data_IF_645532138674
#
_entry.id   IF_645532138674
#
_cell.length_a   1.000
_cell.length_b   1.000
_cell.length_c   1.000
_cell.angle_alpha   90.00
_cell.angle_beta   90.00
_cell.angle_gamma   90.00
#
_symmetry.space_group_name_H-M   'P 1'
#
loop_
_entity.id
_entity.type
_entity.pdbx_description
1 polymer ?
#
# COMPACT_ATOMS: atom_id res chain seq x y z
N UNK A 1 15.73 -16.16 6.31
CA UNK A 1 14.96 -14.74 6.62
C UNK A 1 14.20 -13.77 5.37
N UNK A 2 14.79 -13.91 4.33
CA UNK A 2 14.21 -13.30 3.13
C UNK A 2 12.97 -14.04 2.89
N UNK A 3 12.87 -15.39 3.17
CA UNK A 3 11.35 -15.48 2.31
C UNK A 3 10.41 -15.58 3.69
N UNK A 4 11.07 -15.58 5.04
CA UNK A 4 10.26 -15.13 5.88
C UNK A 4 9.20 -13.58 5.63
N UNK A 5 10.26 -12.62 5.56
CA UNK A 5 10.25 -11.20 5.24
C UNK A 5 8.95 -11.13 4.47
N UNK A 6 9.56 -11.64 3.20
CA UNK A 6 8.81 -11.82 1.93
C UNK A 6 6.92 -12.29 2.33
N UNK A 7 7.00 -13.89 2.51
CA UNK A 7 5.91 -14.29 2.81
C UNK A 7 4.96 -13.30 4.11
N UNK A 8 5.31 -12.43 5.19
CA UNK A 8 4.90 -11.58 5.70
C UNK A 8 4.16 -10.70 5.22
N UNK A 9 5.16 -10.26 4.23
CA UNK A 9 4.71 -8.88 3.47
C UNK A 9 3.39 -8.92 2.59
N UNK A 10 3.18 -10.20 1.88
CA UNK A 10 2.26 -10.95 1.23
C UNK A 10 1.65 -11.04 1.77
N UNK A 11 1.62 -11.83 3.36
CA UNK A 11 -0.03 -11.69 4.12
C UNK A 11 -0.41 -10.54 4.38
N UNK A 12 0.21 -9.64 4.53
CA UNK A 12 -0.40 -8.04 4.78
C UNK A 12 -0.90 -7.33 3.65
N UNK A 13 -0.17 -7.57 2.30
CA UNK A 13 -0.89 -7.15 1.15
C UNK A 13 -2.35 -7.99 0.69
N UNK A 14 -2.38 -9.01 1.34
CA UNK A 14 -3.52 -10.22 0.84
C UNK A 14 -4.24 -9.30 1.35
N UNK A 15 -4.12 -9.34 3.11
CA UNK A 15 -5.21 -9.16 4.07
C UNK A 15 -5.58 -7.36 3.82
N UNK A 16 -4.46 -6.79 3.37
CA UNK A 16 -5.12 -5.57 3.33
C UNK A 16 -6.00 -5.40 2.42
N UNK A 17 -5.78 -6.01 1.04
CA UNK A 17 -6.77 -5.57 -0.27
C UNK A 17 -8.14 -6.43 0.33
N UNK A 18 -7.90 -7.82 0.29
CA UNK A 18 -9.07 -8.54 0.67
C UNK A 18 -9.68 -7.35 1.88
N UNK A 19 -9.49 -7.01 2.97
CA UNK A 19 -9.88 -6.44 4.09
C UNK A 19 -10.56 -4.67 3.78
N UNK A 20 -9.69 -4.15 2.70
CA UNK A 20 -10.18 -2.56 2.10
C UNK A 20 -11.48 -3.40 1.40
N UNK A 21 -11.64 -3.84 0.54
CA UNK A 21 -12.50 -4.26 -0.48
C UNK A 21 -13.38 -5.15 0.69
N UNK A 22 -13.50 -5.70 1.25
CA UNK A 22 -14.90 -5.94 2.32
C UNK A 22 -15.38 -4.79 3.31
N UNK A 23 -14.10 -4.11 3.65
CA UNK A 23 -14.85 -2.62 4.52
C UNK A 23 -15.71 -2.00 3.62
N UNK A 24 -15.61 -1.53 2.63
CA UNK A 24 -15.87 -0.79 1.26
C UNK A 24 -16.87 -1.94 0.97
N UNK A 25 -17.55 -2.80 0.82
CA UNK A 25 -19.02 -3.78 0.31
C UNK A 25 -19.73 -3.69 1.48
N UNK A 26 -18.86 -3.46 2.69
CA UNK A 26 -19.92 -3.56 3.97
C UNK A 26 -20.25 -2.39 4.59
N UNK A 27 -20.05 -1.67 3.78
CA UNK A 27 -20.14 -0.06 4.40
C UNK A 27 -20.94 0.86 3.09
N UNK A 28 -21.29 0.16 1.93
CA UNK A 28 -21.75 0.80 0.82
C UNK A 28 -20.66 1.98 0.63
N UNK A 29 -20.20 2.26 0.82
CA UNK A 29 -18.82 3.51 0.03
C UNK A 29 -18.31 2.91 -1.07
N UNK A 30 -18.29 3.89 -2.16
CA UNK A 30 -17.39 3.83 -3.23
C UNK A 30 -15.95 3.65 -3.34
N UNK A 31 -15.50 3.54 -4.74
CA UNK A 31 -13.37 4.12 -4.21
C UNK A 31 -13.22 5.61 -4.57
N UNK A 32 -13.33 5.70 -3.00
CA UNK A 32 -12.75 7.09 -2.50
C UNK A 32 -11.04 7.29 -2.32
N UNK A 33 -10.63 8.68 -1.99
CA UNK A 33 -9.11 8.93 -2.35
C UNK A 33 -8.34 7.89 -1.24
N UNK A 34 -9.33 7.95 -0.42
CA UNK A 34 -8.64 7.41 0.98
C UNK A 34 -8.41 5.94 1.07
N UNK A 35 -9.54 5.24 0.19
CA UNK A 35 -9.05 3.57 0.18
C UNK A 35 -7.74 3.71 -1.10
N UNK A 36 -7.63 4.10 -2.03
CA UNK A 36 -6.39 4.36 -3.00
C UNK A 36 -5.23 4.26 -1.87
N UNK A 37 -5.29 5.52 -0.99
CA UNK A 37 -4.22 5.66 -0.24
C UNK A 37 -3.85 4.27 0.23
N UNK A 38 -5.17 3.57 1.07
CA UNK A 38 -4.96 2.13 2.10
C UNK A 38 -4.21 1.41 1.19
N UNK A 39 -5.15 1.00 -0.37
CA UNK A 39 -4.40 0.50 -0.86
C UNK A 39 -3.02 0.50 -1.30
N UNK A 40 -2.65 1.71 -1.78
CA UNK A 40 -1.08 2.00 -2.19
C UNK A 40 -0.41 1.34 -0.92
N UNK A 41 -0.99 2.01 0.42
CA UNK A 41 0.16 1.64 1.65
C UNK A 41 0.02 0.02 2.02
N UNK A 42 -0.94 -0.46 1.53
CA UNK A 42 -1.26 -2.07 1.96
C UNK A 42 -0.52 -3.01 1.22
N UNK A 43 -0.51 -2.62 -0.21
CA UNK A 43 -0.68 -3.70 -1.05
C UNK A 43 0.92 -2.74 -1.88
N UNK A 44 1.00 -2.19 -2.46
CA UNK A 44 2.31 -0.95 -3.47
C UNK A 44 2.85 -1.18 -2.82
N UNK A 45 3.59 -1.02 -1.56
CA UNK A 45 4.45 -0.63 -0.49
C UNK A 45 5.14 -2.04 -0.17
N UNK A 46 4.50 -2.94 -0.03
CA UNK A 46 4.65 -4.28 0.34
C UNK A 46 5.16 -5.05 -1.02
N UNK A 47 4.92 -4.88 -1.91
CA UNK A 47 5.33 -5.26 -3.35
C UNK A 47 6.65 -4.87 -3.73
N UNK A 48 6.62 -3.27 -3.05
CA UNK A 48 8.11 -2.99 -3.53
C UNK A 48 9.46 -3.57 -2.74
N UNK A 49 9.25 -3.74 -1.04
CA UNK A 49 9.72 -4.27 -0.41
C UNK A 49 10.34 -5.74 -1.32
N UNK A 50 9.26 -6.45 -1.41
CA UNK A 50 9.63 -7.97 -1.85
C UNK A 50 10.21 -7.51 -3.15
N UNK A 51 10.23 -6.74 -4.14
CA UNK A 51 10.93 -6.47 -5.42
C UNK A 51 12.39 -5.87 -4.97
N UNK A 52 12.13 -5.12 -4.51
CA UNK A 52 13.63 -4.36 -3.34
C UNK A 52 14.66 -5.45 -3.20
N UNK A 53 14.01 -6.73 -2.32
CA UNK A 53 14.82 -7.73 -1.50
C UNK A 53 15.23 -8.77 -2.96
N UNK A 54 14.30 -8.94 -3.26
CA UNK A 54 15.00 -9.74 -4.90
C UNK A 54 15.85 -9.04 -5.34
N UNK A 55 16.38 -7.85 -5.40
CA UNK A 55 17.47 -7.19 -6.20
C UNK A 55 16.46 -7.10 -7.96
N UNK A 56 15.44 -7.16 -7.72
CA UNK A 56 14.47 -6.87 -9.15
C UNK A 56 14.29 -4.91 -9.85
N UNK A 57 14.57 -4.13 -8.47
CA UNK A 57 14.55 -2.75 -8.65
C UNK A 57 15.99 -2.54 -8.22
N UNK A 58 16.40 -1.23 -8.57
CA UNK A 58 17.76 -0.51 -7.97
C UNK A 58 17.45 0.30 -6.68
N UNK A 59 17.94 0.33 -6.21
CA UNK A 59 17.79 0.95 -4.49
C UNK A 59 17.35 2.63 -5.07
N UNK A 60 18.02 3.64 -5.79
CA UNK A 60 16.94 4.09 -6.52
C UNK A 60 15.59 4.34 -6.98
N UNK A 61 15.12 3.35 -7.58
CA UNK A 61 13.93 3.18 -8.00
C UNK A 61 13.04 2.93 -6.33
N UNK A 62 13.39 1.95 -5.81
CA UNK A 62 12.51 1.51 -4.52
C UNK A 62 12.64 2.66 -3.71
N UNK A 63 13.73 3.65 -3.55
CA UNK A 63 13.48 5.35 -3.05
C UNK A 63 12.59 5.95 -3.34
N UNK A 64 12.54 6.38 -4.91
CA UNK A 64 11.72 6.94 -5.91
C UNK A 64 10.34 6.24 -5.43
N UNK A 65 9.91 5.35 -5.54
CA UNK A 65 8.47 4.64 -5.63
C UNK A 65 8.04 4.72 -3.53
N UNK A 66 9.29 4.30 -3.06
CA UNK A 66 8.49 4.44 -1.52
C UNK A 66 8.28 6.40 -0.97
N UNK A 67 9.45 6.91 -1.74
CA UNK A 67 8.72 8.51 -1.38
C UNK A 67 7.47 8.85 -2.13
N UNK A 68 6.90 8.20 -3.40
CA UNK A 68 6.00 8.57 -3.91
C UNK A 68 4.54 7.83 -3.06
N UNK A 69 5.00 6.88 -2.42
CA UNK A 69 3.91 6.45 -1.79
C UNK A 69 3.73 7.62 -0.71
N UNK A 70 4.63 7.34 0.68
CA UNK A 70 4.93 8.24 1.34
C UNK A 70 3.71 9.57 1.31
N UNK A 71 4.81 10.17 0.00
CA UNK A 71 3.80 11.42 -0.37
C UNK A 71 2.12 11.60 -0.90
N UNK A 72 1.99 10.21 -1.70
CA UNK A 72 0.42 9.69 -1.81
C UNK A 72 -0.47 9.89 -0.60
N UNK A 73 0.04 9.13 0.62
CA UNK A 73 -0.21 8.85 1.78
C UNK A 73 -0.68 10.15 2.98
N UNK A 74 0.78 11.08 2.97
CA UNK A 74 0.90 12.20 3.53
C UNK A 74 0.04 13.64 2.82
N UNK A 75 -0.22 13.46 1.08
CA UNK A 75 -1.56 14.64 0.70
C UNK A 75 -2.34 14.23 1.36
N UNK A 76 -3.12 13.01 1.96
CA UNK A 76 -4.61 13.13 2.17
C UNK A 76 -4.85 12.89 3.13
N UNK A 77 -3.69 13.18 4.76
CA UNK A 77 -4.07 12.87 5.92
C UNK A 77 -3.97 14.85 5.77
N UNK A 78 -3.90 15.47 5.40
CA UNK A 78 -4.66 17.14 5.81
C UNK A 78 -6.33 17.53 5.19
N UNK A 79 -6.72 16.54 4.18
CA UNK A 79 -7.79 17.08 3.28
C UNK A 79 -8.81 15.86 4.13
N UNK A 80 -9.39 16.73 5.04
CA UNK A 80 -10.86 15.97 5.52
C UNK A 80 -11.59 16.43 4.25
N UNK A 81 -12.03 15.71 3.93
CA UNK A 81 -13.21 15.04 3.02
C UNK A 81 -14.67 15.24 4.39
N UNK A 82 -14.96 16.46 4.67
CA UNK A 82 -16.12 17.29 4.97
C UNK A 82 -16.94 17.75 3.73
N UNK A 83 -17.87 16.33 3.96
CA UNK A 83 -19.63 16.47 3.31
C UNK A 83 -20.01 18.18 3.11
#
# INVERSE_FOLDING_TARGET
MKNIVEGVLLVIAMAGAIGGVWNRLKLGKGIGLRFIQYLGLTVLVSIIVILSLEGRISQEMTGAIAAAAVGAVLAGIGKDERE
#
